data_IF_104676329499
#
_entry.id   IF_104676329499
#
_cell.length_a   1.000
_cell.length_b   1.000
_cell.length_c   1.000
_cell.angle_alpha   90.00
_cell.angle_beta   90.00
_cell.angle_gamma   90.00
#
_symmetry.space_group_name_H-M   'P 1'
#
loop_
_entity.id
_entity.type
_entity.pdbx_description
1 polymer ?
#
# COMPACT_ATOMS: atom_id res chain seq x y z
N UNK A 1 -7.77 16.61 -8.53
CA UNK A 1 -9.10 15.65 -9.15
C UNK A 1 -9.08 15.11 -7.27
N UNK A 2 -10.25 15.17 -6.23
CA UNK A 2 -10.37 14.86 -5.64
C UNK A 2 -10.45 12.77 -5.32
N UNK A 3 -9.56 12.37 -4.98
CA UNK A 3 -9.04 10.80 -4.41
C UNK A 3 -10.85 10.76 -3.77
N UNK A 4 -11.57 9.50 -4.30
CA UNK A 4 -12.47 9.10 -3.04
C UNK A 4 -11.77 7.92 -2.09
N UNK A 5 -11.87 8.35 -1.08
CA UNK A 5 -10.81 7.56 0.00
C UNK A 5 -12.24 6.61 0.37
N UNK A 6 -12.11 5.41 0.54
CA UNK A 6 -12.62 4.28 1.41
C UNK A 6 -12.75 3.68 2.15
N UNK A 7 -12.39 3.91 3.80
CA UNK A 7 -11.65 3.08 4.94
C UNK A 7 -12.68 2.38 5.35
N UNK A 8 -11.70 0.98 5.06
CA UNK A 8 -11.94 -0.76 6.22
C UNK A 8 -11.68 -0.69 7.16
N UNK A 9 -12.18 -1.00 8.32
CA UNK A 9 -11.62 -1.42 9.34
C UNK A 9 -11.00 -3.02 9.55
N UNK A 10 -10.35 -3.82 9.23
CA UNK A 10 -9.64 -4.71 9.46
C UNK A 10 -9.94 -5.76 8.18
N UNK A 11 -10.62 -5.46 7.65
CA UNK A 11 -10.91 -6.57 5.98
C UNK A 11 -11.57 -5.48 4.93
N UNK A 12 -12.00 -5.83 3.73
CA UNK A 12 -12.12 -5.59 2.72
C UNK A 12 -13.83 -6.18 2.69
N UNK A 13 -14.48 -5.38 1.74
CA UNK A 13 -15.73 -5.65 1.39
C UNK A 13 -16.09 -7.19 0.57
N UNK A 14 -16.46 -8.11 0.62
CA UNK A 14 -16.78 -9.49 0.57
C UNK A 14 -16.56 -9.61 -1.12
N UNK A 15 -17.98 -8.12 -1.89
CA UNK A 15 -18.07 -8.16 -3.12
C UNK A 15 -17.11 -7.23 -4.03
N UNK A 16 -15.94 -6.82 -3.37
CA UNK A 16 -14.92 -5.35 -3.94
C UNK A 16 -14.35 -6.16 -5.24
N UNK A 17 -14.51 -5.78 -6.03
CA UNK A 17 -13.85 -6.17 -7.28
C UNK A 17 -12.65 -4.60 -7.80
N UNK A 18 -11.43 -4.91 -7.71
CA UNK A 18 -10.36 -4.09 -7.82
C UNK A 18 -9.84 -4.29 -9.67
N UNK A 19 -10.49 -4.75 -10.37
CA UNK A 19 -9.46 -5.21 -11.39
C UNK A 19 -8.50 -6.55 -11.54
N UNK A 20 -7.91 -6.43 -12.51
CA UNK A 20 -6.45 -7.12 -12.44
C UNK A 20 -5.06 -6.23 -12.05
N UNK A 21 -5.23 -5.38 -12.29
CA UNK A 21 -4.31 -4.63 -11.50
C UNK A 21 -4.55 -3.67 -10.55
N UNK A 22 -3.79 -3.75 -9.50
CA UNK A 22 -3.57 -3.56 -8.12
C UNK A 22 -2.42 -2.41 -7.82
N UNK A 23 -2.60 -1.22 -7.24
CA UNK A 23 -1.23 -0.69 -6.53
C UNK A 23 -1.56 -0.78 -5.00
N UNK A 24 -0.18 -0.65 -4.47
CA UNK A 24 -0.37 -1.61 -3.00
C UNK A 24 0.73 -0.97 -2.35
N UNK A 25 -0.07 0.02 -1.18
CA UNK A 25 1.02 0.44 -0.20
C UNK A 25 1.07 -0.10 1.00
N UNK A 26 1.84 0.05 2.14
CA UNK A 26 1.19 -0.39 3.46
C UNK A 26 2.04 0.61 4.73
N UNK A 27 1.24 1.10 5.76
CA UNK A 27 2.11 2.20 7.17
C UNK A 27 1.87 1.14 7.71
N UNK A 28 3.29 1.17 8.81
CA UNK A 28 3.26 0.70 9.90
C UNK A 28 3.77 1.72 10.92
N UNK A 29 3.88 0.72 12.48
CA UNK A 29 4.46 1.70 13.82
C UNK A 29 5.66 1.79 13.77
N UNK A 30 6.64 1.10 12.65
CA UNK A 30 7.88 1.35 12.43
C UNK A 30 8.48 0.11 11.50
N UNK A 31 9.48 -0.35 11.56
CA UNK A 31 9.90 -1.08 10.44
C UNK A 31 10.85 -2.62 10.71
N UNK A 32 10.83 -3.42 11.89
CA UNK A 32 11.44 -4.31 12.54
C UNK A 32 10.24 -5.34 13.00
N UNK A 33 9.94 -6.10 12.45
CA UNK A 33 9.03 -7.18 12.38
C UNK A 33 9.85 -7.99 13.35
N UNK A 34 9.21 -8.56 14.64
CA UNK A 34 7.71 -8.62 15.11
C UNK A 34 7.32 -7.74 16.16
N UNK A 35 8.35 -6.63 16.43
CA UNK A 35 8.02 -5.52 17.35
C UNK A 35 7.12 -4.52 16.85
N UNK A 36 7.30 -3.66 15.79
CA UNK A 36 6.37 -3.19 15.01
C UNK A 36 5.09 -4.27 13.80
N UNK A 37 3.74 -2.84 13.94
CA UNK A 37 2.95 -3.92 13.68
C UNK A 37 2.66 -2.94 12.16
N UNK A 38 1.86 -3.68 11.05
CA UNK A 38 1.15 -3.16 9.70
C UNK A 38 -0.25 -2.69 10.38
N UNK A 39 -0.57 -1.40 10.38
CA UNK A 39 -1.18 -0.76 10.43
C UNK A 39 -2.22 -0.28 9.56
N UNK A 40 -1.81 -0.01 7.73
CA UNK A 40 -2.66 0.13 7.46
C UNK A 40 -2.46 -0.93 5.90
N UNK A 41 -2.75 -0.88 4.53
CA UNK A 41 -2.91 -1.31 3.59
C UNK A 41 -3.94 -0.86 2.52
N UNK A 42 -3.00 0.69 1.87
CA UNK A 42 -3.74 1.51 0.47
C UNK A 42 -3.72 0.13 -0.91
N UNK A 43 -4.76 0.04 -1.34
CA UNK A 43 -5.47 -0.55 -2.71
C UNK A 43 -5.88 0.46 -3.49
N UNK A 44 -5.20 0.56 -4.53
CA UNK A 44 -5.89 1.83 -6.21
C UNK A 44 -5.93 0.61 -7.33
N UNK A 45 -7.25 0.27 -7.61
CA UNK A 45 -7.30 -0.14 -9.26
C UNK A 45 -6.82 0.74 -10.20
N UNK A 46 -6.61 0.06 -11.52
CA UNK A 46 -6.02 1.07 -12.54
C UNK A 46 -8.03 1.34 -13.33
N UNK A 47 -8.42 1.11 -12.86
CA UNK A 47 -9.90 1.36 -13.40
C UNK A 47 -11.48 2.15 -12.54
N UNK A 48 -10.54 2.29 -11.20
CA UNK A 48 -11.30 2.96 -10.32
C UNK A 48 -10.59 4.03 -10.31
N UNK A 49 -11.02 5.10 -9.47
CA UNK A 49 -10.97 6.35 -8.90
C UNK A 49 -10.78 6.32 -7.50
N UNK A 50 -11.22 5.27 -6.63
CA UNK A 50 -11.43 4.89 -5.44
C UNK A 50 -10.28 4.37 -4.78
N UNK A 51 -9.46 5.02 -3.77
CA UNK A 51 -8.51 4.36 -2.95
C UNK A 51 -9.14 3.99 -1.69
N UNK A 52 -9.34 2.68 -1.67
CA UNK A 52 -9.07 1.76 -0.42
C UNK A 52 -8.17 1.97 0.65
N UNK A 53 -8.63 2.12 1.67
CA UNK A 53 -7.58 1.86 3.10
C UNK A 53 -8.70 0.71 3.77
N UNK A 54 -7.71 -0.51 3.75
CA UNK A 54 -7.90 -1.41 5.34
C UNK A 54 -6.86 -0.47 6.58
N UNK A 55 -7.73 -0.56 7.29
CA UNK A 55 -7.05 -0.35 8.92
C UNK A 55 -7.11 -1.10 9.35
N UNK A 56 -6.06 -1.95 9.79
CA UNK A 56 -6.13 -2.75 11.49
C UNK A 56 -6.06 -2.10 12.48
N UNK A 57 -7.46 -2.38 13.04
CA UNK A 57 -7.35 -2.29 14.41
C UNK A 57 -7.14 -3.34 15.38
N UNK A 58 -7.59 -4.27 15.87
CA UNK A 58 -6.98 -5.37 16.13
C UNK A 58 -5.76 -5.70 15.58
N UNK A 59 -4.68 -5.23 15.83
CA UNK A 59 -3.38 -6.14 15.49
C UNK A 59 -2.70 -7.05 16.00
N UNK A 60 -3.28 -7.86 17.07
CA UNK A 60 -3.37 -8.88 17.64
C UNK A 60 -3.33 -10.06 16.83
N UNK A 61 -4.72 -10.17 16.10
CA UNK A 61 -5.19 -11.09 15.43
C UNK A 61 -5.77 -10.27 13.60
N UNK A 62 -4.71 -10.32 13.50
CA UNK A 62 -4.92 -10.08 11.43
C UNK A 62 -6.37 -10.80 11.09
N UNK A 63 -7.09 -10.57 10.93
CA UNK A 63 -8.39 -11.48 10.26
C UNK A 63 -8.97 -10.41 8.61
N UNK A 64 -8.36 -10.96 7.99
CA UNK A 64 -8.71 -10.27 6.35
C UNK A 64 -8.99 -10.93 5.47
N UNK A 65 -9.84 -11.94 5.33
CA UNK A 65 -10.25 -13.18 4.22
C UNK A 65 -10.23 -12.34 3.01
N UNK A 66 -11.04 -11.37 2.74
CA UNK A 66 -11.06 -10.90 1.70
C UNK A 66 -10.01 -10.28 0.88
N UNK A 67 -9.08 -9.27 1.92
CA UNK A 67 -7.73 -8.94 1.62
C UNK A 67 -6.81 -10.25 1.33
N UNK A 68 -6.97 -11.10 2.16
CA UNK A 68 -5.43 -11.99 1.69
C UNK A 68 -6.25 -12.94 0.60
N UNK A 69 -7.41 -13.36 0.40
CA UNK A 69 -7.97 -13.40 -1.19
C UNK A 69 -6.98 -12.37 -2.23
N UNK A 70 -7.69 -11.35 -2.31
CA UNK A 70 -7.01 -10.55 -3.41
C UNK A 70 -5.26 -10.84 -3.42
N UNK A 71 -4.76 -10.60 -2.14
CA UNK A 71 -3.16 -10.92 -1.92
C UNK A 71 -2.24 -12.09 -2.69
N UNK A 72 -3.10 -12.61 -2.18
CA UNK A 72 -2.95 -14.10 -2.54
C UNK A 72 -3.26 -14.79 -4.22
N UNK A 73 -4.26 -13.82 -5.31
CA UNK A 73 -4.75 -14.36 -6.35
C UNK A 73 -3.62 -14.19 -7.26
N UNK A 74 -2.94 -15.28 -7.50
CA UNK A 74 -1.78 -14.80 -9.19
C UNK A 74 -2.24 -14.04 -10.40
N UNK A 75 -3.79 -14.40 -10.52
CA UNK A 75 -4.52 -13.71 -11.36
C UNK A 75 -4.51 -12.00 -11.57
N UNK A 76 -4.17 -11.18 -10.35
CA UNK A 76 -4.28 -10.28 -9.99
C UNK A 76 -2.90 -9.73 -9.83
N UNK A 77 -2.37 -8.41 -10.42
CA UNK A 77 -0.79 -8.31 -10.32
C UNK A 77 -1.17 -7.14 -9.46
N UNK A 78 -0.31 -6.92 -8.01
CA UNK A 78 -0.14 -6.16 -7.00
C UNK A 78 1.28 -5.83 -7.66
N UNK A 79 0.82 -3.80 -7.54
CA UNK A 79 2.17 -3.59 -7.67
C UNK A 79 2.22 -2.22 -6.12
N UNK A 80 3.29 -2.11 -6.08
CA UNK A 80 4.46 -1.44 -5.26
C UNK A 80 5.33 -0.63 -5.52
N UNK A 81 5.83 0.43 -4.97
CA UNK A 81 6.75 1.05 -4.94
C UNK A 81 7.97 0.58 -3.80
N UNK A 82 9.12 0.20 -4.00
CA UNK A 82 10.17 -0.56 -3.17
C UNK A 82 9.59 -2.00 -2.02
N UNK A 83 8.63 -2.67 -2.56
CA UNK A 83 7.81 -3.51 -1.81
C UNK A 83 8.46 -4.37 -0.96
N UNK A 84 9.74 -4.62 -0.81
CA UNK A 84 10.88 -5.63 0.32
C UNK A 84 10.16 -5.61 1.73
N UNK A 85 9.91 -3.95 2.28
CA UNK A 85 9.53 -3.95 3.96
C UNK A 85 7.51 -4.19 3.68
N UNK A 86 6.92 -4.18 2.49
CA UNK A 86 5.53 -4.02 2.57
C UNK A 86 5.49 -5.63 2.47
N UNK A 87 6.03 -6.70 1.71
CA UNK A 87 5.78 -7.67 1.47
C UNK A 87 6.32 -8.67 2.75
N UNK A 88 7.73 -8.07 3.48
CA UNK A 88 8.19 -8.62 4.73
C UNK A 88 6.75 -8.16 5.86
N UNK A 89 6.03 -7.52 6.27
CA UNK A 89 5.34 -6.40 7.20
C UNK A 89 3.83 -7.16 6.61
N UNK A 90 3.34 -7.83 5.60
CA UNK A 90 2.47 -8.52 5.17
C UNK A 90 2.58 -10.28 5.55
N UNK A 91 3.53 -10.44 5.21
CA UNK A 91 3.55 -11.99 5.75
C UNK A 91 3.88 -12.03 6.88
N UNK A 92 4.26 -11.08 8.00
CA UNK A 92 4.67 -11.24 9.28
C UNK A 92 3.29 -11.10 10.40
N UNK A 93 2.55 -10.25 9.21
CA UNK A 93 0.81 -9.67 10.31
C UNK A 93 0.42 -11.30 9.61
N UNK A 94 -0.12 -11.05 8.19
CA UNK A 94 -1.17 -11.86 7.49
C UNK A 94 -0.76 -13.61 7.18
N UNK A 95 0.32 -14.01 7.43
CA UNK A 95 0.87 -15.04 7.51
C UNK A 95 0.47 -15.68 6.03
N UNK A 96 0.90 -14.45 5.26
CA UNK A 96 0.46 -15.01 3.28
C UNK A 96 2.00 -14.64 2.89
N UNK A 97 2.03 -15.44 1.81
CA UNK A 97 2.97 -14.66 0.65
C UNK A 97 2.16 -14.51 -0.35
N UNK A 98 2.60 -13.10 -0.88
CA UNK A 98 1.24 -11.86 -2.19
C UNK A 98 1.96 -12.67 -3.55
N UNK A 99 1.34 -12.89 -4.08
CA UNK A 99 1.09 -13.16 -5.63
C UNK A 99 1.31 -12.30 -6.18
N UNK A 100 2.04 -12.61 -7.67
CA UNK A 100 2.01 -11.72 -9.12
C UNK A 100 2.35 -10.02 -8.21
N UNK A 101 3.65 -10.36 -7.64
CA UNK A 101 4.15 -8.93 -6.96
C UNK A 101 4.65 -8.05 -8.67
N UNK A 102 5.24 -6.84 -8.56
CA UNK A 102 5.93 -6.13 -9.66
C UNK A 102 6.20 -4.47 -8.36
N UNK A 103 7.38 -4.17 -8.91
CA UNK A 103 7.90 -3.17 -7.67
C UNK A 103 8.56 -2.08 -8.95
N UNK A 104 8.33 -1.11 -8.98
CA UNK A 104 8.33 0.11 -9.35
C UNK A 104 9.59 0.67 -9.59
N UNK A 105 10.43 0.41 -8.23
CA UNK A 105 11.48 1.05 -8.11
C UNK A 105 12.69 0.12 -8.44
N UNK A 106 12.33 -1.71 -8.55
CA UNK A 106 13.08 -1.96 -9.45
C UNK A 106 13.27 -2.49 -10.67
N UNK A 107 11.98 -1.51 -10.97
CA UNK A 107 11.89 -1.73 -12.68
C UNK A 107 12.47 -0.42 -12.80
N UNK A 108 12.60 0.60 -12.25
CA UNK A 108 12.99 1.62 -12.94
C UNK A 108 14.67 1.86 -12.79
N UNK A 109 15.34 1.07 -11.78
CA UNK A 109 16.95 0.93 -11.38
C UNK A 109 17.18 0.38 -12.17
N UNK A 110 16.28 -0.96 -13.11
CA UNK A 110 16.60 -1.86 -14.68
C UNK A 110 16.97 -1.56 -15.55
N UNK A 111 15.89 -0.58 -15.87
CA UNK A 111 15.61 0.14 -17.07
C UNK A 111 16.47 1.32 -16.91
N UNK A 112 17.12 2.09 -15.95
CA UNK A 112 17.79 3.42 -15.99
C UNK A 112 19.50 2.97 -15.53
N UNK A 113 19.42 1.91 -14.81
CA UNK A 113 20.88 2.17 -14.21
C UNK A 113 20.83 2.78 -12.85
N UNK A 114 22.29 2.78 -11.88
CA UNK A 114 22.59 3.18 -10.82
C UNK A 114 22.91 4.29 -10.94
N UNK A 115 22.63 5.27 -12.06
CA UNK A 115 23.03 7.07 -12.29
C UNK A 115 21.55 7.48 -11.82
N UNK A 116 20.73 7.12 -11.56
CA UNK A 116 18.90 7.91 -11.71
C UNK A 116 18.31 7.91 -10.71
N UNK A 117 17.81 8.84 -10.05
CA UNK A 117 16.80 8.95 -8.91
C UNK A 117 15.78 7.97 -9.67
N UNK A 118 15.07 7.12 -7.97
CA UNK A 118 14.59 6.11 -8.19
C UNK A 118 13.35 6.02 -7.18
N UNK A 119 13.00 7.24 -6.33
CA UNK A 119 12.47 7.56 -5.46
C UNK A 119 10.58 7.43 -6.31
N UNK A 120 9.71 7.05 -5.52
CA UNK A 120 8.53 7.40 -5.65
C UNK A 120 8.12 8.66 -6.18
N UNK A 121 8.36 9.72 -5.54
CA UNK A 121 8.28 11.00 -5.65
C UNK A 121 8.80 11.53 -7.23
N UNK A 122 10.15 11.12 -7.11
CA UNK A 122 10.79 11.20 -8.40
C UNK A 122 10.32 10.91 -9.58
N UNK A 123 10.03 9.49 -9.54
CA UNK A 123 8.90 9.17 -10.55
C UNK A 123 7.27 9.25 -11.14
N UNK A 124 7.23 9.85 -10.09
CA UNK A 124 5.49 9.91 -10.17
C UNK A 124 6.13 11.84 -10.71
N UNK A 125 7.04 12.58 -10.37
CA UNK A 125 7.26 13.99 -11.02
C UNK A 125 7.50 13.85 -12.40
N UNK A 126 8.16 12.92 -12.57
CA UNK A 126 8.68 12.76 -13.89
C UNK A 126 7.81 12.32 -15.02
N UNK A 127 6.83 11.15 -14.52
CA UNK A 127 6.17 10.35 -15.75
C UNK A 127 4.99 10.70 -15.64
N UNK A 128 4.05 11.58 -14.13
CA UNK A 128 2.93 12.10 -14.16
C UNK A 128 3.11 13.39 -13.89
N UNK A 129 4.03 14.50 -13.94
CA UNK A 129 4.06 15.63 -13.99
C UNK A 129 3.61 16.34 -12.03
N UNK A 130 3.47 15.19 -11.34
CA UNK A 130 2.74 15.43 -10.12
C UNK A 130 3.50 15.21 -8.96
N UNK A 131 3.55 16.47 -7.98
CA UNK A 131 4.32 16.34 -7.30
C UNK A 131 4.12 16.28 -5.62
N UNK A 132 4.72 15.62 -5.28
CA UNK A 132 3.84 14.69 -3.93
C UNK A 132 4.54 15.32 -2.84
N UNK A 133 3.68 15.58 -1.98
CA UNK A 133 4.30 16.07 -0.18
C UNK A 133 4.63 15.03 0.67
N UNK A 134 5.65 14.73 1.51
CA UNK A 134 6.08 13.60 2.15
C UNK A 134 5.93 14.42 3.50
N UNK A 135 4.96 14.93 3.79
CA UNK A 135 4.68 15.99 4.75
C UNK A 135 4.07 15.25 6.03
N UNK A 136 3.65 14.02 5.89
CA UNK A 136 3.26 12.82 6.81
C UNK A 136 3.74 11.65 7.30
N UNK A 137 4.67 11.34 6.20
CA UNK A 137 5.45 10.17 6.25
C UNK A 137 6.21 9.60 7.57
N UNK A 138 5.85 10.42 8.71
CA UNK A 138 6.43 10.12 9.93
C UNK A 138 5.12 10.29 11.22
N UNK A 139 4.70 10.18 10.14
CA UNK A 139 2.76 10.62 11.21
C UNK A 139 2.42 9.17 12.08
N UNK A 140 1.90 8.75 13.05
CA UNK A 140 1.46 7.78 13.81
C UNK A 140 0.47 6.91 13.33
N UNK A 141 0.38 6.17 12.28
CA UNK A 141 -0.37 5.49 11.59
C UNK A 141 -1.14 4.74 12.55
N UNK A 142 -0.69 4.12 13.53
CA UNK A 142 -0.90 3.30 14.72
C UNK A 142 -2.44 4.04 15.45
N UNK A 143 -2.76 4.80 15.23
CA UNK A 143 -3.90 5.50 15.82
C UNK A 143 -5.08 4.63 15.81
N UNK A 144 -5.89 4.56 16.27
CA UNK A 144 -7.65 4.31 16.11
C UNK A 144 -8.44 4.81 15.34
N UNK A 145 -8.37 6.44 15.33
CA UNK A 145 -8.66 7.29 14.45
C UNK A 145 -7.73 8.19 13.72
N UNK A 146 -8.11 7.79 12.50
CA UNK A 146 -6.66 8.40 11.77
C UNK A 146 -7.27 9.99 11.17
N UNK A 147 -6.57 11.39 11.10
CA UNK A 147 -7.11 12.34 10.68
C UNK A 147 -7.17 11.95 9.22
N UNK A 148 -8.14 13.26 8.79
CA UNK A 148 -8.24 13.56 7.79
C UNK A 148 -6.83 13.80 6.73
N UNK A 149 -5.97 14.54 7.25
CA UNK A 149 -4.66 14.66 6.38
C UNK A 149 -4.04 13.21 6.42
N UNK A 150 -3.87 12.42 7.81
CA UNK A 150 -2.88 10.87 7.03
C UNK A 150 -3.80 10.30 6.39
N UNK A 151 -5.39 10.10 5.76
CA UNK A 151 -6.24 9.27 4.82
C UNK A 151 -5.44 9.81 3.78
N UNK A 152 -5.71 11.30 3.52
CA UNK A 152 -5.38 12.07 2.35
C UNK A 152 -3.81 11.96 1.96
N UNK A 153 -2.92 11.97 3.02
CA UNK A 153 -1.56 11.18 2.55
C UNK A 153 -0.98 9.58 2.52
N UNK A 154 -1.71 9.09 2.72
CA UNK A 154 -1.98 7.48 2.77
C UNK A 154 -2.93 7.09 1.27
N UNK A 155 -3.51 8.04 0.33
CA UNK A 155 -4.11 7.73 -0.99
C UNK A 155 -3.53 8.53 -1.56
N UNK A 156 -2.10 8.91 -0.98
CA UNK A 156 -1.60 9.74 -2.55
C UNK A 156 0.06 8.57 -2.52
N UNK A 157 0.12 7.79 -2.03
CA UNK A 157 0.84 6.86 -1.69
C UNK A 157 0.97 5.26 -2.54
#
# INVERSE_FOLDING_TARGET
MSTDIKLHKDDLPANLNLGPIVACDCEFTGLNPPKDKLCLIQLCSEESKEVHIVQFVNRESYKAPNLIKLLIDPNVKKIFHYARKDLQMIRWALKIDVANVECTKLQSKLARGYSGQHSYKILVQEFCGISISKAKQSSDFGKKDLDPEQLKYSSND
#
